data_IF_507821927613
#
_entry.id   IF_507821927613
#
_cell.length_a   1.000
_cell.length_b   1.000
_cell.length_c   1.000
_cell.angle_alpha   90.00
_cell.angle_beta   90.00
_cell.angle_gamma   90.00
#
_symmetry.space_group_name_H-M   'P 1'
#
loop_
_entity.id
_entity.type
_entity.pdbx_description
1 polymer ?
#
# COMPACT_ATOMS: atom_id res chain seq x y z
N UNK A 1 -14.04 42.03 7.28
CA UNK A 1 -14.38 41.09 6.75
C UNK A 1 -12.65 40.61 7.13
N UNK A 2 -13.21 38.74 7.08
CA UNK A 2 -12.22 37.96 7.84
C UNK A 2 -11.67 37.38 6.59
N UNK A 3 -10.14 37.52 6.56
CA UNK A 3 -9.60 36.95 4.95
C UNK A 3 -9.59 35.42 5.67
N UNK A 4 -10.42 34.97 5.35
CA UNK A 4 -9.81 32.99 5.13
C UNK A 4 -8.71 32.56 5.30
N UNK A 5 -8.38 32.29 5.88
CA UNK A 5 -6.85 31.78 5.96
C UNK A 5 -6.89 30.84 4.93
N UNK A 6 -6.62 30.42 3.66
CA UNK A 6 -6.61 29.40 2.94
C UNK A 6 -5.46 28.68 3.43
N UNK A 7 -5.94 27.21 4.04
CA UNK A 7 -4.70 26.69 4.45
C UNK A 7 -3.98 25.69 3.33
N UNK A 8 -2.86 26.34 3.00
CA UNK A 8 -2.43 25.59 1.38
C UNK A 8 -1.96 24.32 2.57
N UNK A 9 -2.04 22.92 1.73
CA UNK A 9 -1.44 21.59 1.82
C UNK A 9 -0.02 21.72 2.24
N UNK A 10 1.25 20.96 2.88
CA UNK A 10 2.07 21.34 2.88
C UNK A 10 2.37 20.27 1.42
N UNK A 11 4.24 20.50 1.17
CA UNK A 11 4.27 20.13 0.38
C UNK A 11 5.16 18.74 1.05
N UNK A 12 4.61 17.81 0.01
CA UNK A 12 4.37 16.16 0.21
C UNK A 12 5.99 15.50 -0.70
N UNK A 13 6.94 15.22 0.36
CA UNK A 13 8.23 14.63 -0.28
C UNK A 13 7.53 13.37 -1.27
N UNK A 14 8.09 13.24 -2.05
CA UNK A 14 7.91 11.99 -3.29
C UNK A 14 6.71 11.81 -4.46
N UNK A 15 6.21 13.30 -3.59
CA UNK A 15 5.07 13.94 -4.80
C UNK A 15 5.34 15.11 -5.29
N UNK A 16 5.72 16.03 -4.43
CA UNK A 16 6.07 17.55 -4.77
C UNK A 16 7.38 17.87 -5.11
N UNK A 17 8.07 17.72 -4.19
CA UNK A 17 9.41 17.68 -4.07
C UNK A 17 10.03 15.80 -4.04
N UNK A 18 11.77 15.89 -4.57
CA UNK A 18 12.38 14.77 -4.63
C UNK A 18 12.38 14.59 -2.81
N UNK A 19 12.36 12.72 -2.58
CA UNK A 19 12.75 12.35 -1.42
C UNK A 19 14.15 12.60 -1.29
N UNK A 20 14.23 12.57 0.58
CA UNK A 20 15.51 12.65 1.46
C UNK A 20 15.73 11.64 2.13
N UNK A 21 17.22 11.47 2.69
CA UNK A 21 17.62 10.14 3.45
C UNK A 21 16.68 10.36 4.91
N UNK A 22 16.36 11.65 5.19
CA UNK A 22 15.49 11.88 6.31
C UNK A 22 14.02 11.51 6.30
N UNK A 23 13.63 12.04 5.13
CA UNK A 23 12.39 11.34 5.13
C UNK A 23 12.32 9.41 5.14
N UNK A 24 13.17 8.79 4.58
CA UNK A 24 13.90 7.59 4.42
C UNK A 24 13.83 6.99 6.16
N UNK A 25 14.21 7.87 7.03
CA UNK A 25 14.59 7.34 8.23
C UNK A 25 12.73 7.98 9.03
N UNK A 26 12.39 8.91 9.17
CA UNK A 26 10.85 9.10 9.12
C UNK A 26 9.91 8.08 8.84
N UNK A 27 10.14 7.65 7.72
CA UNK A 27 8.90 6.51 7.21
C UNK A 27 9.16 4.83 7.98
N UNK A 28 10.71 4.86 8.56
CA UNK A 28 10.95 3.81 9.74
C UNK A 28 10.04 3.78 10.71
N UNK A 29 10.18 5.18 11.49
CA UNK A 29 9.71 5.67 12.66
C UNK A 29 8.44 5.34 12.19
N UNK A 30 7.69 5.74 11.26
CA UNK A 30 6.03 5.90 11.41
C UNK A 30 5.63 4.77 10.90
N UNK A 31 6.19 3.39 9.94
CA UNK A 31 6.37 2.56 10.07
C UNK A 31 5.93 1.47 10.67
N UNK A 32 6.82 1.66 12.10
CA UNK A 32 7.35 0.89 13.07
C UNK A 32 5.84 1.03 14.16
N UNK A 33 5.71 2.08 13.77
CA UNK A 33 4.59 2.43 14.78
C UNK A 33 2.64 2.26 14.63
N UNK A 34 2.70 1.43 13.45
CA UNK A 34 1.54 1.14 12.42
C UNK A 34 0.70 0.22 13.67
N UNK A 35 0.00 -0.03 13.58
CA UNK A 35 -1.15 -1.10 14.34
C UNK A 35 -0.25 -2.64 13.11
N UNK A 36 -0.41 -3.53 13.58
CA UNK A 36 -0.36 -4.91 13.53
C UNK A 36 -1.29 -5.22 12.62
N UNK A 37 -1.13 -5.91 11.04
CA UNK A 37 -2.47 -6.60 10.26
C UNK A 37 -2.78 -7.41 10.56
N UNK A 38 -4.20 -7.32 10.97
CA UNK A 38 -4.85 -8.56 11.71
C UNK A 38 -6.25 -9.11 11.18
N UNK A 39 -6.76 -10.04 11.37
CA UNK A 39 -8.29 -10.56 10.33
C UNK A 39 -9.06 -9.56 11.11
N UNK A 40 -9.35 -9.12 11.98
CA UNK A 40 -10.40 -8.10 12.78
C UNK A 40 -9.82 -6.56 12.67
N UNK A 41 -9.34 -6.50 11.68
CA UNK A 41 -9.24 -4.95 11.02
C UNK A 41 -10.82 -5.02 9.62
N UNK A 42 -11.91 -4.15 10.50
CA UNK A 42 -13.18 -4.20 9.68
C UNK A 42 -13.00 -2.64 9.33
N UNK A 43 -13.75 -2.83 8.06
CA UNK A 43 -13.92 -1.25 7.48
C UNK A 43 -15.09 -1.33 6.88
N UNK A 44 -15.89 0.16 7.35
CA UNK A 44 -16.80 0.44 6.41
C UNK A 44 -17.08 0.49 5.38
N UNK A 45 -17.68 0.25 4.40
CA UNK A 45 -18.18 0.52 3.29
C UNK A 45 -18.46 1.79 2.79
N UNK A 46 -19.20 2.26 3.57
CA UNK A 46 -19.60 3.61 3.41
C UNK A 46 -18.29 4.81 3.35
N UNK A 47 -17.33 4.49 4.06
CA UNK A 47 -15.73 5.11 3.64
C UNK A 47 -15.31 4.76 2.27
N UNK A 48 -15.23 3.78 2.21
CA UNK A 48 -14.46 3.15 1.01
C UNK A 48 -15.09 3.85 -0.37
N UNK A 49 -16.38 3.76 0.03
CA UNK A 49 -17.40 4.46 -1.56
C UNK A 49 -17.14 6.24 -1.38
N UNK A 50 -17.17 6.70 -0.18
CA UNK A 50 -17.09 7.75 -0.32
C UNK A 50 -15.20 8.62 -1.01
N UNK A 51 -14.43 7.52 -0.21
CA UNK A 51 -12.93 8.21 -0.51
C UNK A 51 -13.15 7.86 -2.10
N UNK A 52 -13.51 6.88 -2.88
CA UNK A 52 -13.23 6.26 -4.29
C UNK A 52 -14.09 7.60 -4.78
N UNK A 53 -15.16 8.51 -3.95
CA UNK A 53 -15.95 9.48 -4.58
C UNK A 53 -14.55 10.80 -4.61
N UNK A 54 -13.83 11.18 -3.59
CA UNK A 54 -13.24 12.01 -3.41
C UNK A 54 -12.15 11.82 -4.67
N UNK A 55 -11.56 10.96 -4.77
CA UNK A 55 -10.19 10.57 -6.05
C UNK A 55 -11.03 10.41 -7.18
N UNK A 56 -12.28 10.24 -7.51
CA UNK A 56 -12.91 10.67 -8.57
C UNK A 56 -13.50 11.66 -9.11
N UNK A 57 -14.55 12.42 -8.24
CA UNK A 57 -14.45 14.03 -8.60
C UNK A 57 -12.91 14.88 -8.53
N UNK A 58 -11.74 14.49 -8.23
CA UNK A 58 -11.00 15.40 -8.72
C UNK A 58 -10.22 14.85 -9.62
N UNK A 59 -10.45 13.89 -10.36
CA UNK A 59 -9.69 13.21 -11.43
C UNK A 59 -8.55 12.58 -11.14
N UNK A 60 -8.49 12.20 -9.91
CA UNK A 60 -7.29 11.15 -9.89
C UNK A 60 -7.32 9.50 -9.70
N UNK A 61 -8.42 9.18 -10.24
CA UNK A 61 -8.70 7.82 -10.22
C UNK A 61 -7.84 7.26 -11.66
N UNK A 62 -6.89 6.17 -10.81
CA UNK A 62 -6.06 5.46 -11.98
C UNK A 62 -4.78 6.00 -11.78
N UNK A 63 -4.85 7.02 -10.84
CA UNK A 63 -3.15 7.78 -10.48
C UNK A 63 -2.64 7.28 -9.06
N UNK A 64 -4.09 7.46 -7.64
CA UNK A 64 -4.30 6.93 -6.67
C UNK A 64 -5.60 6.46 -6.30
N UNK A 65 -5.13 5.87 -4.99
CA UNK A 65 -6.26 5.03 -4.23
C UNK A 65 -5.77 4.95 -2.98
N UNK A 66 -6.24 4.22 -2.09
CA UNK A 66 -6.12 4.11 -0.70
C UNK A 66 -6.11 2.82 -0.21
N UNK A 67 -5.19 2.78 1.32
CA UNK A 67 -4.67 1.53 1.07
C UNK A 67 -4.94 1.52 3.08
N UNK A 68 -5.14 0.50 3.33
CA UNK A 68 -5.91 0.13 5.00
C UNK A 68 -4.45 0.25 5.99
N UNK A 69 -4.11 1.57 6.89
CA UNK A 69 -2.83 1.63 7.48
C UNK A 69 -2.32 0.22 8.79
N UNK A 70 -1.46 -0.03 8.05
CA UNK A 70 -1.11 -1.46 8.81
C UNK A 70 0.44 -1.36 8.41
N UNK A 71 1.21 -2.67 9.44
CA UNK A 71 2.78 -2.86 9.46
C UNK A 71 2.24 -4.50 9.48
N UNK A 72 3.68 -5.04 9.01
CA UNK A 72 3.54 -6.38 8.93
C UNK A 72 4.74 -6.84 10.31
N UNK A 73 5.56 -7.51 10.12
CA UNK A 73 7.08 -7.49 11.17
C UNK A 73 7.30 -6.00 11.06
N UNK A 74 8.07 -5.57 12.42
CA UNK A 74 8.16 -4.38 12.60
C UNK A 74 9.92 -4.27 12.01
N UNK A 75 10.45 -3.34 10.76
CA UNK A 75 11.19 -3.23 10.73
C UNK A 75 13.02 -3.15 11.20
N UNK A 76 14.11 -2.99 10.75
CA UNK A 76 15.26 -2.51 11.36
C UNK A 76 14.89 -1.10 11.56
N UNK A 77 16.29 -0.17 12.11
CA UNK A 77 16.58 0.86 12.55
C UNK A 77 17.30 1.18 10.96
N UNK A 78 17.12 2.58 10.35
CA UNK A 78 17.89 2.39 8.95
C UNK A 78 17.72 1.91 8.10
N UNK A 79 16.05 1.48 7.95
CA UNK A 79 15.61 0.67 6.98
C UNK A 79 14.42 0.91 6.52
N UNK A 80 14.09 0.99 5.07
CA UNK A 80 12.63 1.52 4.47
C UNK A 80 11.88 -0.17 3.93
N UNK A 81 10.43 0.15 3.82
CA UNK A 81 10.01 -0.91 2.76
C UNK A 81 9.88 -0.57 1.83
N UNK A 82 10.47 -1.01 0.89
CA UNK A 82 11.27 -0.94 -0.02
C UNK A 82 10.47 -2.09 -1.56
N UNK A 83 9.60 -2.12 -2.28
CA UNK A 83 8.79 -2.79 -3.36
C UNK A 83 9.61 -3.12 -4.50
N UNK A 84 10.35 -4.54 -4.88
CA UNK A 84 10.91 -4.44 -5.97
C UNK A 84 9.85 -5.68 -7.07
N UNK A 85 9.76 -5.31 -8.39
CA UNK A 85 8.72 -6.36 -9.26
C UNK A 85 9.78 -7.66 -8.88
N UNK A 86 9.13 -8.66 -8.87
CA UNK A 86 9.24 -10.25 -9.27
C UNK A 86 10.46 -10.22 -10.72
N UNK A 87 10.10 -9.52 -11.60
CA UNK A 87 10.71 -9.59 -12.80
C UNK A 87 10.27 -10.77 -13.62
N UNK A 88 9.71 -12.14 -13.35
CA UNK A 88 9.48 -13.55 -13.72
C UNK A 88 8.08 -13.61 -13.44
N UNK A 89 7.12 -13.43 -12.81
CA UNK A 89 5.58 -13.23 -12.49
C UNK A 89 5.55 -11.82 -11.72
N UNK A 90 3.81 -11.80 -11.92
CA UNK A 90 3.38 -10.21 -11.27
C UNK A 90 3.53 -10.53 -10.21
N UNK A 91 3.76 -9.26 -9.94
CA UNK A 91 3.57 -9.09 -8.28
C UNK A 91 5.02 -8.49 -7.72
N UNK A 92 4.68 -8.04 -6.48
CA UNK A 92 6.01 -7.39 -5.78
C UNK A 92 6.40 -7.64 -4.59
N UNK A 93 7.93 -7.83 -4.84
CA UNK A 93 8.33 -8.09 -3.20
C UNK A 93 9.00 -6.83 -2.55
N UNK A 94 8.42 -6.83 -1.13
CA UNK A 94 8.42 -5.29 -0.39
C UNK A 94 8.99 -5.89 1.08
N UNK A 95 10.33 -5.73 0.87
CA UNK A 95 11.52 -5.73 1.95
C UNK A 95 12.31 -5.17 2.87
N UNK A 96 12.48 -5.25 3.81
CA UNK A 96 13.33 -4.09 4.90
C UNK A 96 14.93 -3.79 3.80
N UNK A 97 14.60 -2.54 3.38
CA UNK A 97 16.25 -2.63 2.40
C UNK A 97 16.81 -1.29 3.56
N UNK A 98 18.31 -1.38 3.30
CA UNK A 98 19.00 -0.08 4.43
C UNK A 98 18.83 1.14 3.63
N UNK A 99 18.70 2.40 4.18
CA UNK A 99 18.73 3.99 3.64
C UNK A 99 19.73 4.03 2.68
N UNK A 100 20.72 3.22 2.98
CA UNK A 100 22.20 3.68 2.79
C UNK A 100 22.57 3.41 1.37
N UNK A 101 21.95 1.88 1.31
CA UNK A 101 22.13 1.56 -0.08
C UNK A 101 21.25 1.71 -1.25
N UNK A 102 19.83 2.86 -0.45
CA UNK A 102 18.96 2.88 -1.85
C UNK A 102 19.54 4.35 -3.00
N UNK A 103 19.43 4.17 -4.09
CA UNK A 103 19.80 5.29 -4.74
C UNK A 103 18.09 6.46 -4.87
N UNK A 104 18.26 7.04 -4.25
CA UNK A 104 17.08 8.50 -4.27
C UNK A 104 16.26 8.95 -5.63
N UNK A 105 17.27 8.65 -6.75
CA UNK A 105 16.91 9.07 -8.09
C UNK A 105 16.06 7.92 -8.80
N UNK A 106 16.47 6.60 -8.27
CA UNK A 106 15.48 5.40 -8.77
C UNK A 106 14.73 4.55 -7.58
N UNK A 107 14.11 5.35 -6.73
CA UNK A 107 12.94 5.45 -5.96
C UNK A 107 11.89 6.27 -6.00
N UNK A 108 10.84 5.98 -5.65
CA UNK A 108 9.47 6.44 -5.47
C UNK A 108 8.75 5.92 -3.93
N UNK A 109 7.81 7.05 -3.50
CA UNK A 109 6.96 6.66 -2.50
C UNK A 109 5.81 6.14 -2.80
N UNK A 110 5.22 5.15 -2.59
CA UNK A 110 4.28 4.41 -2.77
C UNK A 110 3.08 4.50 -1.82
N UNK A 111 3.27 4.35 -0.48
CA UNK A 111 1.97 4.56 0.07
C UNK A 111 2.20 5.79 1.49
N UNK A 112 0.89 6.60 1.51
CA UNK A 112 1.32 8.03 2.66
C UNK A 112 0.72 8.11 3.68
N UNK A 113 0.53 8.31 5.11
CA UNK A 113 -0.11 8.29 6.19
C UNK A 113 -0.31 9.64 6.17
N UNK A 114 -1.57 10.23 6.38
CA UNK A 114 -1.51 11.44 6.97
C UNK A 114 -1.54 11.94 8.23
N UNK A 115 -0.69 12.81 8.61
CA UNK A 115 -0.21 12.66 9.84
C UNK A 115 -0.54 14.35 10.14
N UNK A 116 -1.72 14.33 11.20
CA UNK A 116 -2.48 15.25 11.26
C UNK A 116 -2.00 16.78 11.97
N UNK A 117 -1.06 16.15 12.89
CA UNK A 117 -0.48 17.37 14.02
C UNK A 117 0.58 18.14 12.73
N UNK A 118 1.20 17.39 11.64
CA UNK A 118 2.05 18.32 10.56
C UNK A 118 1.02 18.56 9.68
N UNK A 119 -0.14 18.65 9.50
CA UNK A 119 -1.41 19.13 8.15
C UNK A 119 -0.15 18.10 6.97
N UNK A 120 0.36 16.78 7.23
CA UNK A 120 0.95 16.45 5.47
C UNK A 120 0.90 14.98 5.72
N UNK A 121 0.95 14.49 4.33
CA UNK A 121 1.37 13.42 3.84
C UNK A 121 2.48 12.69 3.99
N UNK A 122 2.82 11.59 4.69
CA UNK A 122 4.35 11.26 5.00
C UNK A 122 4.10 10.17 4.15
N UNK A 123 5.52 9.20 3.58
CA UNK A 123 5.66 8.33 2.72
C UNK A 123 5.84 7.21 3.88
N UNK A 124 5.07 6.09 3.67
CA UNK A 124 5.63 5.13 4.50
C UNK A 124 6.52 3.82 3.95
N UNK A 125 6.05 3.62 2.46
CA UNK A 125 6.44 2.60 1.91
C UNK A 125 7.00 3.12 0.63
N UNK A 126 8.02 2.65 -0.14
CA UNK A 126 8.47 2.82 -1.61
C UNK A 126 8.55 2.28 -2.49
N UNK A 127 8.67 2.16 -4.03
CA UNK A 127 8.76 1.31 -4.72
C UNK A 127 9.79 1.74 -5.72
N UNK A 128 10.87 0.48 -6.35
CA UNK A 128 11.63 0.32 -6.79
C UNK A 128 11.34 1.04 -8.04
N UNK A 129 12.34 2.05 -9.08
CA UNK A 129 12.52 2.60 -10.07
C UNK A 129 11.21 4.51 -10.20
N UNK A 130 11.06 4.77 -11.69
CA UNK A 130 10.46 5.96 -11.27
C UNK A 130 9.58 5.82 -11.09
N UNK A 131 8.24 7.22 -10.29
CA UNK A 131 7.64 7.41 -9.86
C UNK A 131 6.53 7.15 -11.42
N UNK A 132 5.15 6.68 -11.02
CA UNK A 132 4.22 6.46 -12.21
C UNK A 132 3.22 7.94 -12.34
N UNK A 133 3.77 9.15 -11.27
CA UNK A 133 2.94 10.20 -11.07
C UNK A 133 4.13 11.30 -11.43
N UNK A 134 4.04 12.14 -12.57
CA UNK A 134 4.79 12.76 -13.24
C UNK A 134 4.60 14.30 -12.05
N UNK A 135 5.50 15.35 -11.65
CA UNK A 135 5.84 16.61 -11.29
C UNK A 135 4.65 17.15 -12.26
N UNK A 136 3.68 17.75 -10.59
CA UNK A 136 2.55 18.44 -11.31
C UNK A 136 1.04 17.18 -11.25
N UNK A 137 1.13 16.27 -11.19
CA UNK A 137 0.09 15.27 -11.51
C UNK A 137 -0.80 14.95 -10.54
N UNK A 138 -0.52 15.61 -9.03
CA UNK A 138 -1.29 15.68 -8.20
C UNK A 138 -1.98 17.14 -8.03
N UNK A 139 -3.24 16.81 -7.82
CA UNK A 139 -4.08 18.24 -7.40
C UNK A 139 -4.48 18.42 -5.71
N UNK A 140 -3.76 19.72 -5.23
CA UNK A 140 -3.85 20.05 -4.24
C UNK A 140 -5.31 20.40 -3.40
N UNK A 141 -6.15 20.41 -3.95
CA UNK A 141 -7.73 20.35 -3.50
C UNK A 141 -7.87 18.94 -3.63
N UNK A 142 -7.45 17.63 -3.77
CA UNK A 142 -7.50 16.33 -3.82
C UNK A 142 -7.12 16.09 -2.22
N UNK A 143 -5.85 16.37 -2.34
CA UNK A 143 -4.82 15.79 -1.26
C UNK A 143 -5.89 16.70 -0.25
N UNK A 144 -5.98 18.28 -0.37
CA UNK A 144 -7.14 18.92 1.13
C UNK A 144 -8.03 18.19 1.33
N UNK A 145 -9.35 17.64 0.45
CA UNK A 145 -10.10 17.18 0.55
C UNK A 145 -10.16 15.81 1.62
N UNK A 146 -9.37 14.85 0.58
CA UNK A 146 -8.82 13.56 1.11
C UNK A 146 -8.38 13.80 2.37
N UNK A 147 -7.23 14.72 2.88
CA UNK A 147 -6.80 14.45 4.49
C UNK A 147 -7.76 15.37 5.18
N UNK A 148 -9.06 16.24 4.73
CA UNK A 148 -10.24 16.62 5.97
C UNK A 148 -10.68 15.15 5.88
N UNK A 149 -11.37 14.53 4.78
CA UNK A 149 -12.26 13.63 5.47
C UNK A 149 -11.74 12.90 6.22
N UNK A 150 -10.81 12.40 6.11
CA UNK A 150 -9.92 11.34 7.37
C UNK A 150 -9.61 11.91 8.21
N UNK A 151 -9.43 13.25 8.64
CA UNK A 151 -9.44 13.81 9.63
C UNK A 151 -10.95 14.15 10.17
N UNK A 152 -12.19 14.17 9.89
CA UNK A 152 -13.40 14.32 10.30
C UNK A 152 -14.12 13.23 10.39
N UNK A 153 -13.58 12.14 10.36
CA UNK A 153 -13.98 10.60 10.13
C UNK A 153 -13.32 10.09 11.33
N UNK A 154 -12.57 10.69 11.76
CA UNK A 154 -11.23 9.71 12.43
C UNK A 154 -10.80 8.46 12.12
N UNK A 155 -10.25 8.62 10.71
CA UNK A 155 -9.97 7.63 9.77
C UNK A 155 -8.94 7.50 9.44
N UNK A 156 -7.89 8.47 10.00
CA UNK A 156 -6.14 8.86 9.92
C UNK A 156 -5.43 7.71 10.12
N UNK A 157 -6.00 6.49 11.03
CA UNK A 157 -5.25 5.73 11.82
C UNK A 157 -5.80 4.66 11.06
N UNK A 158 -6.64 4.68 9.97
CA UNK A 158 -7.14 3.20 9.09
C UNK A 158 -6.98 3.37 7.87
N UNK A 159 -7.19 4.65 6.91
CA UNK A 159 -6.23 4.83 5.64
C UNK A 159 -5.36 5.88 5.14
N UNK A 160 -4.39 5.47 4.65
CA UNK A 160 -3.51 6.08 3.87
C UNK A 160 -3.81 6.55 2.52
N UNK A 161 -3.14 6.96 1.67
CA UNK A 161 -3.09 7.27 0.04
C UNK A 161 -1.63 6.56 -0.43
N UNK A 162 -2.43 6.37 -1.42
CA UNK A 162 -1.41 4.70 -2.42
C UNK A 162 -1.32 5.19 -3.57
N UNK A 163 -0.05 5.25 -4.08
CA UNK A 163 -0.10 5.74 -6.11
C UNK A 163 -0.02 4.06 -6.18
N UNK A 164 -1.48 4.48 -7.40
CA UNK A 164 -1.58 3.57 -8.43
C UNK A 164 -0.59 3.10 -9.63
N UNK A 165 0.07 1.95 -9.40
CA UNK A 165 0.98 1.59 -10.45
C UNK A 165 -0.05 1.25 -11.93
N UNK A 166 0.44 1.92 -13.11
CA UNK A 166 0.08 1.23 -14.20
C UNK A 166 -0.04 -0.02 -14.36
N UNK A 167 -0.96 -1.04 -15.25
CA UNK A 167 -0.91 -2.15 -15.22
C UNK A 167 -0.09 -2.54 -16.94
N UNK A 168 0.52 -3.50 -17.23
CA UNK A 168 0.91 -3.65 -18.55
C UNK A 168 -0.63 -3.93 -19.33
N UNK A 169 -0.74 -3.35 -20.41
CA UNK A 169 -2.00 -3.79 -21.45
C UNK A 169 -3.07 -3.50 -21.21
N UNK A 170 -3.16 -2.21 -20.08
CA UNK A 170 -4.43 -1.10 -19.86
C UNK A 170 -5.64 -2.19 -19.33
N UNK A 171 -5.56 -3.27 -18.42
CA UNK A 171 -6.45 -3.83 -17.59
C UNK A 171 -6.75 -3.31 -16.81
N UNK A 172 -7.52 -3.21 -15.92
CA UNK A 172 -7.87 -2.78 -14.47
C UNK A 172 -7.05 -3.11 -13.65
N UNK A 173 -6.08 -2.22 -12.90
CA UNK A 173 -5.83 -2.97 -11.53
C UNK A 173 -7.00 -3.63 -10.81
N UNK A 174 -6.76 -4.90 -10.66
CA UNK A 174 -7.37 -6.02 -9.27
C UNK A 174 -6.86 -5.52 -8.25
N UNK A 175 -7.48 -6.34 -7.39
CA UNK A 175 -7.00 -5.86 -5.84
C UNK A 175 -6.01 -6.80 -5.74
N UNK A 176 -4.91 -6.23 -4.92
CA UNK A 176 -3.85 -7.25 -4.62
C UNK A 176 -3.74 -8.02 -3.04
N UNK A 177 -3.26 -9.03 -3.21
CA UNK A 177 -3.23 -9.83 -2.08
C UNK A 177 -1.79 -9.98 -1.64
N UNK A 178 -1.65 -9.52 -0.01
CA UNK A 178 -0.72 -9.29 0.43
C UNK A 178 -0.34 -10.49 1.91
N UNK A 179 1.03 -11.25 1.23
CA UNK A 179 1.30 -12.52 2.00
C UNK A 179 2.84 -12.43 2.61
N UNK A 180 2.60 -12.44 4.01
CA UNK A 180 3.85 -12.00 5.02
C UNK A 180 4.90 -13.63 4.64
N UNK A 181 6.00 -13.19 4.39
CA UNK A 181 7.08 -14.46 4.22
C UNK A 181 8.24 -14.55 5.14
N UNK A 182 7.76 -14.46 6.75
CA UNK A 182 8.31 -14.84 7.70
C UNK A 182 9.22 -13.11 7.78
N UNK A 183 10.64 -13.50 8.20
CA UNK A 183 11.67 -12.02 7.91
C UNK A 183 12.13 -11.81 6.74
N UNK A 184 11.60 -12.17 5.56
CA UNK A 184 11.82 -11.79 4.49
C UNK A 184 11.04 -11.00 3.55
N UNK A 185 10.37 -10.63 4.39
CA UNK A 185 9.14 -9.34 4.36
C UNK A 185 7.75 -9.77 3.80
N UNK A 186 7.49 -8.95 2.76
CA UNK A 186 5.63 -9.22 2.33
C UNK A 186 5.94 -9.31 0.45
N UNK A 187 5.16 -10.02 0.44
CA UNK A 187 5.00 -10.42 -1.37
C UNK A 187 3.55 -9.67 -1.04
N UNK A 188 3.15 -9.03 -2.57
CA UNK A 188 2.52 -8.29 -2.85
C UNK A 188 2.01 -8.94 -4.38
N UNK A 189 0.77 -9.47 -4.42
CA UNK A 189 0.14 -10.21 -5.84
C UNK A 189 -0.93 -10.03 -6.15
N UNK A 190 -1.63 -9.94 -7.31
CA UNK A 190 -2.27 -9.81 -8.13
C UNK A 190 -3.66 -11.23 -7.19
N UNK A 191 -4.70 -10.40 -6.81
CA UNK A 191 -5.85 -11.84 -6.16
C UNK A 191 -5.83 -12.75 -6.85
N UNK A 192 -5.83 -13.09 -8.48
CA UNK A 192 -5.66 -13.97 -9.25
C UNK A 192 -4.95 -14.81 -9.16
N UNK A 193 -3.81 -14.43 -8.58
CA UNK A 193 -2.66 -15.21 -8.84
C UNK A 193 -2.53 -15.82 -7.29
N UNK A 194 -2.88 -15.38 -6.40
CA UNK A 194 -2.85 -16.16 -5.01
C UNK A 194 -3.86 -16.95 -4.88
N UNK A 195 -3.79 -19.00 -4.47
CA UNK A 195 -4.24 -19.33 -3.83
C UNK A 195 -5.31 -19.67 -2.69
N UNK A 196 -5.52 -17.84 -2.36
CA UNK A 196 -6.25 -17.70 -1.15
C UNK A 196 -7.39 -17.76 -1.46
N UNK A 197 -8.28 -18.33 -0.25
CA UNK A 197 -9.87 -18.54 0.09
C UNK A 197 -10.65 -17.36 0.73
N UNK A 198 -10.29 -17.05 1.37
CA UNK A 198 -10.40 -15.53 2.50
C UNK A 198 -8.94 -14.68 1.49
N UNK A 199 -9.75 -12.99 1.59
CA UNK A 199 -8.79 -12.15 1.46
C UNK A 199 -8.94 -10.45 1.96
N UNK A 200 -8.23 -10.43 2.82
CA UNK A 200 -8.39 -8.93 3.60
C UNK A 200 -7.73 -7.76 2.25
N UNK A 201 -8.90 -7.29 1.77
CA UNK A 201 -7.77 -6.13 0.82
C UNK A 201 -7.73 -4.94 1.64
N UNK A 202 -6.50 -4.67 1.02
CA UNK A 202 -5.29 -4.12 1.93
C UNK A 202 -5.38 -2.53 0.94
N UNK A 203 -5.79 -2.75 -0.84
CA UNK A 203 -5.65 -1.03 -1.53
C UNK A 203 -7.03 -1.43 -2.41
N UNK A 204 -6.92 -0.14 -3.18
CA UNK A 204 -8.40 -0.11 -3.87
C UNK A 204 -8.11 0.71 -5.23
N UNK A 205 -7.67 0.03 -5.82
CA UNK A 205 -6.97 0.62 -7.14
C UNK A 205 -7.87 1.09 -8.24
N UNK A 206 -8.95 0.59 -8.27
CA UNK A 206 -10.21 1.60 -9.55
C UNK A 206 -11.31 1.27 -9.17
N UNK A 207 -12.26 1.61 -9.78
CA UNK A 207 -13.85 1.08 -8.46
C UNK A 207 -14.31 0.38 -8.52
N UNK A 208 -15.68 0.13 -7.44
CA UNK A 208 -15.55 -0.80 -7.01
C UNK A 208 -15.95 -1.91 -7.57
N UNK A 209 -15.69 -3.31 -7.56
CA UNK A 209 -16.67 -4.04 -8.62
C UNK A 209 -17.84 -5.07 -7.71
N UNK A 210 -18.96 -4.69 -7.61
CA UNK A 210 -20.05 -5.74 -7.00
C UNK A 210 -19.19 -7.22 -6.39
N UNK A 211 -19.37 -6.85 -5.63
CA UNK A 211 -18.84 -8.59 -5.18
C UNK A 211 -17.95 -8.72 -4.48
N UNK A 212 -17.24 -7.59 -3.95
CA UNK A 212 -15.67 -7.62 -3.69
C UNK A 212 -15.82 -7.48 -1.93
N UNK A 213 -17.30 -7.89 -1.36
CA UNK A 213 -17.29 -7.95 0.24
C UNK A 213 -17.49 -9.33 0.99
N UNK A 214 -18.51 -9.97 -0.26
CA UNK A 214 -18.78 -11.47 0.11
C UNK A 214 -18.55 -12.69 -0.28
N UNK A 215 -18.50 -14.12 0.48
CA UNK A 215 -18.49 -14.73 -0.48
C UNK A 215 -19.62 -15.83 -1.26
N UNK A 216 -19.58 -15.95 -1.94
CA UNK A 216 -21.46 -16.20 -3.17
C UNK A 216 -22.04 -16.96 -2.17
N UNK A 217 -23.53 -16.28 -2.85
CA UNK A 217 -24.12 -17.57 -1.74
C UNK A 217 -23.87 -19.07 -2.04
N UNK A 218 -24.57 -19.64 -0.55
CA UNK A 218 -24.19 -21.23 -0.83
C UNK A 218 -22.73 -21.32 -0.07
N UNK A 219 -21.67 -20.51 -0.01
CA UNK A 219 -20.65 -20.85 0.44
C UNK A 219 -20.01 -20.25 1.72
N UNK A 220 -19.02 -21.16 2.68
CA UNK A 220 -19.04 -20.57 3.65
C UNK A 220 -17.54 -20.53 3.76
N UNK A 221 -16.79 -19.41 4.20
CA UNK A 221 -15.47 -19.29 4.38
C UNK A 221 -14.63 -19.82 5.05
N UNK A 222 -13.50 -20.42 4.22
CA UNK A 222 -12.98 -22.20 5.36
C UNK A 222 -11.79 -21.67 6.22
N UNK A 223 -11.81 -22.28 6.97
CA UNK A 223 -10.94 -22.18 8.58
C UNK A 223 -9.72 -21.69 8.12
N UNK A 224 -8.88 -20.86 8.58
CA UNK A 224 -7.42 -20.47 8.47
C UNK A 224 -6.81 -21.73 9.12
N UNK A 225 -5.44 -22.03 8.41
CA UNK A 225 -4.77 -22.78 8.54
C UNK A 225 -4.13 -22.57 10.14
N UNK A 226 -3.60 -21.25 10.46
CA UNK A 226 -3.39 -20.30 11.40
C UNK A 226 -3.51 -19.44 11.46
N UNK A 227 -4.03 -18.73 12.29
CA UNK A 227 -4.17 -17.30 12.89
C UNK A 227 -3.74 -16.30 11.84
N UNK A 228 -2.75 -16.35 11.05
CA UNK A 228 -1.31 -16.21 10.73
C UNK A 228 -1.70 -15.68 9.48
N UNK A 229 -1.43 -14.32 8.58
CA UNK A 229 -0.79 -14.38 7.00
C UNK A 229 0.48 -14.59 6.52
N UNK A 230 0.95 -15.71 7.32
CA UNK A 230 2.59 -15.82 7.14
C UNK A 230 2.36 -17.18 6.34
N UNK A 231 3.74 -17.12 5.28
CA UNK A 231 4.47 -18.27 5.09
C UNK A 231 5.58 -18.34 5.92
N UNK A 232 5.85 -19.79 6.55
CA UNK A 232 6.99 -19.80 6.87
C UNK A 232 8.43 -20.75 5.65
N UNK A 233 9.17 -20.14 5.93
CA UNK A 233 10.41 -20.15 4.88
C UNK A 233 11.39 -20.87 5.52
N UNK A 234 11.86 -22.34 5.93
CA UNK A 234 12.87 -22.42 6.54
C UNK A 234 14.54 -22.70 6.13
N UNK A 235 14.29 -21.78 5.07
CA UNK A 235 16.03 -21.83 4.01
C UNK A 235 15.64 -20.09 4.11
N UNK A 236 17.64 -20.00 3.41
CA UNK A 236 17.46 -18.57 3.30
C UNK A 236 16.76 -18.07 1.92
N UNK A 237 16.11 -17.13 1.25
CA UNK A 237 16.11 -16.72 0.25
C UNK A 237 17.07 -15.48 -0.12
N UNK A 238 17.63 -15.36 -1.55
CA UNK A 238 18.46 -14.56 -1.91
C UNK A 238 17.72 -14.06 -2.76
N UNK A 239 17.08 -14.23 -3.92
CA UNK A 239 16.71 -13.57 -4.66
C UNK A 239 15.06 -13.87 -5.01
N UNK A 240 14.23 -12.59 -5.84
CA UNK A 240 12.88 -13.01 -6.14
C UNK A 240 12.91 -14.03 -7.07
N UNK A 241 13.15 -14.85 -8.00
CA UNK A 241 13.26 -15.91 -8.24
C UNK A 241 13.40 -17.30 -7.42
N UNK A 242 14.31 -17.55 -6.33
CA UNK A 242 13.74 -18.24 -4.95
C UNK A 242 12.58 -18.32 -4.91
N UNK A 243 12.14 -17.24 -3.94
CA UNK A 243 10.87 -16.57 -3.39
C UNK A 243 10.18 -17.04 -4.14
N UNK A 244 9.64 -16.96 -5.52
CA UNK A 244 8.54 -17.26 -6.37
C UNK A 244 8.83 -19.02 -6.92
N UNK A 245 9.59 -19.07 -6.88
CA UNK A 245 9.55 -20.98 -6.69
C UNK A 245 9.40 -21.90 -5.54
N UNK A 246 9.77 -20.96 -4.43
CA UNK A 246 9.33 -21.76 -2.94
C UNK A 246 7.66 -21.70 -2.97
N UNK A 247 6.92 -19.84 -3.69
CA UNK A 247 5.62 -19.77 -2.97
C UNK A 247 4.95 -20.89 -4.08
N UNK A 248 5.52 -21.09 -4.88
CA UNK A 248 4.90 -22.24 -6.23
C UNK A 248 4.70 -23.81 -5.10
N UNK A 249 5.96 -23.98 -4.19
CA UNK A 249 6.16 -25.61 -4.21
C UNK A 249 5.24 -25.19 -2.66
N UNK A 250 4.74 -24.15 -2.09
CA UNK A 250 4.41 -24.41 -1.43
C UNK A 250 2.49 -24.32 -1.50
N UNK A 251 2.59 -24.43 -2.95
CA UNK A 251 1.08 -24.16 -3.55
C UNK A 251 0.34 -23.01 -2.98
N UNK A 252 1.31 -21.61 -2.61
CA UNK A 252 0.74 -20.16 -2.13
C UNK A 252 -0.12 -19.73 -4.07
N UNK A 253 0.78 -19.63 -4.70
CA UNK A 253 0.99 -19.25 -6.29
C UNK A 253 -0.09 -20.39 -6.86
N UNK A 254 -1.08 -19.80 -7.85
CA UNK A 254 -1.32 -20.28 -8.88
C UNK A 254 -0.40 -20.49 -10.21
N UNK A 255 -0.29 -21.68 -10.65
CA UNK A 255 0.66 -21.79 -11.79
C UNK A 255 0.00 -21.99 -13.11
#
# INVERSE_FOLDING_TARGET
MSTANVMSVATIPGLHKPLTKEDLKESTILYNGLPRIHSEMHIDMDHVEELVGIITRHGQLGKFSFHLVHRHDPIPNDTIRLESGFGIVPGKWNKPTAVDSVDLNNIHAVIFKFAPTQNRLVPFEFGLGPSPITPGGVDDEFVLEFTRYLAKNDLTNMFALEVVHPTEGGKPNECTAEVEVDKLGTVVLPKSLVNAKEFLPTGWPGSLQPGDSDPPAGQSWAKKVDESHKVFINKPIGTAGELVQELVRQGVLKV
#
